data_IF_571402833270
#
_entry.id   IF_571402833270
#
_cell.length_a   1.000
_cell.length_b   1.000
_cell.length_c   1.000
_cell.angle_alpha   90.00
_cell.angle_beta   90.00
_cell.angle_gamma   90.00
#
_symmetry.space_group_name_H-M   'P 1'
#
loop_
_entity.id
_entity.type
_entity.pdbx_description
1 polymer ?
#
# COMPACT_ATOMS: atom_id res chain seq x y z
N UNK A 1 -21.72 -0.33 -10.38
CA UNK A 1 -20.84 1.33 -11.09
C UNK A 1 -19.94 0.26 -12.50
N UNK A 2 -20.68 0.25 -13.27
CA UNK A 2 -19.28 -0.56 -14.04
C UNK A 2 -18.55 0.75 -14.96
N UNK A 3 -17.45 0.82 -14.69
CA UNK A 3 -16.56 1.94 -14.72
C UNK A 3 -15.72 1.20 -16.47
N UNK A 4 -16.02 1.85 -17.26
CA UNK A 4 -15.72 1.58 -18.51
C UNK A 4 -14.35 0.82 -19.10
N UNK A 5 -14.20 -0.14 -19.37
CA UNK A 5 -13.34 -0.83 -19.51
C UNK A 5 -11.72 -0.34 -20.06
N UNK A 6 -12.60 0.45 -21.16
CA UNK A 6 -11.91 1.66 -22.26
C UNK A 6 -11.23 3.18 -21.52
N UNK A 7 -11.71 3.51 -20.69
CA UNK A 7 -11.13 4.83 -19.99
C UNK A 7 -9.98 4.46 -19.00
N UNK A 8 -10.12 2.90 -18.15
CA UNK A 8 -9.23 2.64 -17.74
C UNK A 8 -7.85 1.94 -17.86
N UNK A 9 -8.00 1.58 -19.60
CA UNK A 9 -6.92 1.42 -20.19
C UNK A 9 -5.17 1.62 -19.57
N UNK A 10 -4.86 2.78 -20.07
CA UNK A 10 -4.18 3.64 -19.72
C UNK A 10 -3.12 3.76 -18.24
N UNK A 11 -4.32 3.44 -17.05
CA UNK A 11 -4.30 3.18 -15.51
C UNK A 11 -3.94 1.96 -15.08
N UNK A 12 -4.70 0.69 -16.00
CA UNK A 12 -3.87 -0.05 -15.83
C UNK A 12 -2.75 -0.70 -16.22
N UNK A 13 -2.61 -0.20 -17.49
CA UNK A 13 -0.85 -0.44 -17.92
C UNK A 13 -0.06 0.27 -17.05
N UNK A 14 0.28 1.39 -16.71
CA UNK A 14 0.74 2.13 -15.60
C UNK A 14 1.57 1.55 -14.26
N UNK A 15 -0.02 1.03 -13.45
CA UNK A 15 -0.09 0.42 -12.25
C UNK A 15 0.34 -1.52 -12.75
N UNK A 16 -0.05 -1.97 -14.12
CA UNK A 16 0.97 -3.05 -14.16
C UNK A 16 2.37 -3.09 -14.73
N UNK A 17 2.91 -2.02 -14.63
CA UNK A 17 4.52 -2.04 -15.36
C UNK A 17 5.10 -1.94 -13.78
N UNK A 18 4.63 -1.03 -12.84
CA UNK A 18 5.30 -1.71 -11.39
C UNK A 18 5.33 -2.82 -10.69
N UNK A 19 3.45 -3.71 -11.44
CA UNK A 19 3.08 -4.57 -10.62
C UNK A 19 4.21 -5.58 -11.09
N UNK A 20 4.75 -5.53 -12.58
CA UNK A 20 5.46 -6.66 -13.36
C UNK A 20 6.81 -6.66 -12.45
N UNK A 21 7.23 -5.49 -12.03
CA UNK A 21 8.91 -4.58 -11.78
C UNK A 21 8.86 -4.51 -10.69
N UNK A 22 9.51 -5.61 -9.83
CA UNK A 22 9.51 -5.61 -8.16
C UNK A 22 10.31 -4.20 -7.82
N UNK A 23 11.76 -4.38 -8.55
CA UNK A 23 12.90 -3.24 -8.21
C UNK A 23 11.99 -1.86 -8.41
N UNK A 24 10.99 -1.77 -9.59
CA UNK A 24 10.68 -0.20 -9.86
C UNK A 24 9.51 0.10 -8.80
N UNK A 25 8.73 -0.94 -8.24
CA UNK A 25 7.97 -1.06 -7.47
C UNK A 25 8.14 -0.57 -6.09
N UNK A 26 9.56 -1.46 -5.58
CA UNK A 26 10.39 -1.01 -4.55
C UNK A 26 10.85 0.58 -4.50
N UNK A 27 11.36 0.68 -5.93
CA UNK A 27 11.96 2.71 -5.80
C UNK A 27 10.63 3.03 -5.69
N UNK A 28 9.37 3.08 -6.30
CA UNK A 28 8.61 3.91 -5.73
C UNK A 28 7.83 4.30 -4.45
N UNK A 29 7.99 2.80 -3.51
CA UNK A 29 7.78 2.22 -2.49
C UNK A 29 8.40 3.24 -1.58
N UNK A 30 9.51 3.42 -1.96
CA UNK A 30 10.58 4.73 -0.98
C UNK A 30 10.41 5.23 -1.13
N UNK A 31 10.46 6.11 -2.10
CA UNK A 31 9.98 7.04 -2.39
C UNK A 31 9.06 7.69 -1.51
N UNK A 32 7.47 6.86 -1.79
CA UNK A 32 6.44 7.60 -1.15
C UNK A 32 6.82 7.50 0.53
N UNK A 33 7.63 6.20 0.69
CA UNK A 33 7.69 6.62 2.73
C UNK A 33 8.63 7.86 3.05
N UNK A 34 9.64 8.34 2.11
CA UNK A 34 10.47 9.27 2.36
C UNK A 34 9.93 10.79 2.46
N UNK A 35 8.90 10.61 1.41
CA UNK A 35 7.86 11.92 0.92
C UNK A 35 6.84 11.82 2.18
N UNK A 36 6.22 10.69 2.39
CA UNK A 36 5.45 10.83 3.44
C UNK A 36 6.13 11.17 4.73
N UNK A 37 7.29 10.56 5.28
CA UNK A 37 8.24 10.39 6.67
C UNK A 37 8.14 12.28 6.79
N UNK A 38 8.93 12.82 5.43
CA UNK A 38 8.98 14.13 5.55
C UNK A 38 8.06 15.40 5.83
N UNK A 39 6.49 14.85 5.35
CA UNK A 39 5.45 15.14 5.64
C UNK A 39 4.47 15.39 7.00
N UNK A 40 4.92 14.18 7.70
CA UNK A 40 4.56 13.31 9.07
C UNK A 40 3.40 14.50 9.73
N UNK A 41 4.11 15.64 10.25
CA UNK A 41 3.27 17.25 10.43
C UNK A 41 2.09 17.27 9.88
N UNK A 42 2.09 17.99 8.51
CA UNK A 42 1.23 18.06 8.08
C UNK A 42 0.19 17.00 7.61
N UNK A 43 0.85 15.48 7.20
CA UNK A 43 -0.31 14.44 7.02
C UNK A 43 -1.26 13.80 8.11
N UNK A 44 -0.73 14.33 9.64
CA UNK A 44 -1.58 14.03 10.84
C UNK A 44 -2.25 12.83 10.68
N UNK A 45 -3.37 12.41 10.83
CA UNK A 45 -3.95 11.12 10.74
C UNK A 45 -3.91 9.98 9.89
N UNK A 46 -3.72 11.25 8.45
CA UNK A 46 -3.77 10.52 7.00
C UNK A 46 -2.36 9.71 7.03
N UNK A 47 -1.40 9.95 7.64
CA UNK A 47 -0.09 9.63 8.04
C UNK A 47 -0.22 8.24 8.44
N UNK A 48 -0.94 7.81 9.24
CA UNK A 48 -1.23 6.31 9.64
C UNK A 48 -1.72 5.17 8.50
N UNK A 49 -2.76 5.56 7.74
CA UNK A 49 -3.64 5.13 6.77
C UNK A 49 -2.29 4.91 5.36
N UNK A 50 -1.56 6.16 5.25
CA UNK A 50 -0.38 5.47 4.20
C UNK A 50 0.70 4.79 4.64
N UNK A 51 0.84 4.64 5.96
CA UNK A 51 1.89 3.73 6.37
C UNK A 51 1.65 2.67 6.31
N UNK A 52 0.32 2.20 6.83
CA UNK A 52 -0.55 1.21 6.39
C UNK A 52 -0.73 0.17 4.96
N UNK A 53 -0.73 1.29 4.14
CA UNK A 53 -0.89 1.02 2.61
C UNK A 53 0.35 0.64 2.30
N UNK A 54 1.75 1.47 2.62
CA UNK A 54 3.06 0.94 2.35
C UNK A 54 3.55 -0.17 2.78
N UNK A 55 2.85 -0.53 4.29
CA UNK A 55 2.99 -1.73 4.61
C UNK A 55 2.28 -3.25 3.56
N UNK A 56 0.93 -3.15 3.79
CA UNK A 56 0.61 -3.91 2.70
C UNK A 56 1.73 -3.94 1.63
N UNK A 57 1.96 -3.49 1.13
CA UNK A 57 2.39 -3.28 -0.53
C UNK A 57 3.96 -3.61 -0.20
N UNK A 58 4.58 -3.22 0.94
CA UNK A 58 5.87 -4.03 0.95
C UNK A 58 5.73 -5.76 1.14
N UNK A 59 4.84 -5.79 1.86
CA UNK A 59 4.43 -7.20 2.37
C UNK A 59 4.08 -7.92 1.16
N UNK A 60 3.52 -7.74 0.31
CA UNK A 60 2.78 -7.59 -0.91
C UNK A 60 4.36 -7.98 -1.84
N UNK A 61 5.06 -7.46 -2.13
CA UNK A 61 5.98 -7.26 -3.15
C UNK A 61 7.09 -8.02 -2.37
N UNK A 62 7.36 -8.70 -1.26
CA UNK A 62 8.28 -9.64 -0.40
C UNK A 62 7.30 -10.97 -0.38
N UNK A 63 6.42 -11.22 -1.00
CA UNK A 63 5.87 -12.29 -1.49
C UNK A 63 5.16 -12.88 -0.06
N UNK A 64 5.28 -12.22 1.23
CA UNK A 64 5.04 -12.84 2.33
C UNK A 64 3.53 -12.71 2.91
N UNK A 65 2.37 -11.48 2.06
CA UNK A 65 1.24 -11.46 1.93
C UNK A 65 0.47 -11.32 0.71
N UNK A 66 -0.25 -12.87 0.51
CA UNK A 66 -0.48 -12.79 -1.39
C UNK A 66 -2.07 -12.27 -1.43
N UNK A 67 -2.54 -12.50 -0.13
CA UNK A 67 -4.57 -12.43 -0.18
C UNK A 67 -5.04 -10.99 -0.79
N UNK A 68 -4.08 -9.87 -1.43
CA UNK A 68 -4.42 -9.13 -1.65
C UNK A 68 -5.39 -8.95 -3.26
N UNK A 69 -6.66 -8.72 -2.96
CA UNK A 69 -6.98 -8.81 -4.63
C UNK A 69 -6.54 -7.70 -5.39
N UNK A 70 -6.65 -8.07 -6.89
CA UNK A 70 -5.97 -7.45 -7.74
C UNK A 70 -6.54 -5.90 -8.18
N UNK A 71 -7.75 -5.61 -7.61
CA UNK A 71 -8.02 -4.12 -7.52
C UNK A 71 -7.57 -3.56 -6.50
N UNK A 72 -7.62 -4.00 -5.58
CA UNK A 72 -6.57 -3.21 -4.16
C UNK A 72 -5.40 -3.36 -4.45
N UNK A 73 -4.46 -3.62 -5.08
CA UNK A 73 -3.51 -3.56 -5.44
C UNK A 73 -3.24 -2.56 -6.03
N UNK A 74 -4.28 -2.54 -7.65
CA UNK A 74 -4.17 -1.79 -8.38
C UNK A 74 -4.49 -0.58 -7.75
N UNK A 75 -5.12 -0.58 -6.74
CA UNK A 75 -5.99 0.94 -6.35
C UNK A 75 -4.25 1.57 -5.14
N UNK A 76 -4.04 0.47 -4.22
CA UNK A 76 -2.38 1.07 -3.70
C UNK A 76 -1.97 1.68 -4.25
N UNK A 77 -1.02 1.19 -5.83
CA UNK A 77 -0.17 1.46 -6.89
C UNK A 77 -0.37 2.57 -7.53
N UNK A 78 -1.95 3.15 -7.75
CA UNK A 78 -2.11 3.91 -8.36
C UNK A 78 -2.42 5.30 -7.20
N UNK A 79 -2.70 4.73 -5.59
CA UNK A 79 -2.69 5.99 -4.88
C UNK A 79 -1.06 6.34 -4.47
N UNK A 80 -0.53 5.73 -4.52
CA UNK A 80 0.84 5.49 -4.34
C UNK A 80 1.65 6.65 -5.02
N UNK A 81 1.77 5.90 -6.90
CA UNK A 81 1.94 7.33 -7.65
C UNK A 81 1.78 8.10 -7.80
N UNK A 82 0.47 8.62 -7.64
CA UNK A 82 -0.21 9.91 -7.18
C UNK A 82 0.52 10.70 -5.77
N UNK A 83 0.61 9.89 -4.75
CA UNK A 83 1.69 10.51 -3.78
C UNK A 83 3.00 11.27 -3.82
N UNK A 84 3.36 10.49 -4.72
CA UNK A 84 4.99 10.21 -4.80
C UNK A 84 5.00 11.87 -5.60
N UNK A 85 4.48 11.56 -6.71
CA UNK A 85 4.57 12.27 -8.05
C UNK A 85 3.05 12.96 -8.79
N UNK A 86 2.62 13.71 -8.31
CA UNK A 86 0.77 14.02 -8.23
C UNK A 86 0.71 14.80 -10.13
N UNK A 87 2.00 15.41 -10.05
CA UNK A 87 1.98 15.99 -11.71
C UNK A 87 2.92 14.78 -13.06
N UNK A 88 2.44 13.78 -12.36
CA UNK A 88 3.43 12.66 -13.56
C UNK A 88 1.73 12.21 -14.33
N UNK A 89 1.18 12.59 -15.09
CA UNK A 89 0.43 12.45 -16.36
C UNK A 89 -0.62 11.24 -16.82
N UNK A 90 -0.60 10.61 -15.20
CA UNK A 90 -1.74 9.69 -15.33
C UNK A 90 -3.42 10.14 -15.47
N UNK A 91 -3.40 11.45 -14.26
CA UNK A 91 -5.03 12.39 -14.42
C UNK A 91 -4.52 12.99 -16.32
N UNK A 92 -3.66 13.36 -16.79
CA UNK A 92 -4.20 13.58 -18.02
C UNK A 92 -5.47 13.15 -18.95
N UNK A 93 -5.48 11.95 -18.84
CA UNK A 93 -5.97 10.52 -19.53
C UNK A 93 -7.59 10.56 -18.69
N UNK A 94 -7.81 11.09 -17.73
CA UNK A 94 -9.53 10.79 -17.41
C UNK A 94 -10.51 12.12 -18.05
N UNK A 95 -11.17 11.73 -18.98
CA UNK A 95 -12.54 12.50 -19.29
C UNK A 95 -13.50 12.36 -18.42
N UNK A 96 -13.37 12.40 -17.29
CA UNK A 96 -13.88 12.99 -16.35
C UNK A 96 -13.92 14.32 -15.58
N UNK A 97 -13.95 15.30 -16.27
CA UNK A 97 -13.31 16.72 -15.96
C UNK A 97 -14.62 17.19 -15.24
N UNK A 98 -13.52 17.75 -14.09
CA UNK A 98 -14.26 19.19 -13.51
C UNK A 98 -14.84 19.09 -11.51
N UNK A 99 -14.73 17.87 -11.23
CA UNK A 99 -15.22 17.26 -9.78
C UNK A 99 -14.58 16.85 -8.66
N UNK A 100 -13.02 16.26 -9.21
CA UNK A 100 -12.31 15.38 -7.81
C UNK A 100 -11.42 16.63 -7.08
N UNK A 101 -11.33 17.41 -6.14
CA UNK A 101 -10.74 18.01 -5.48
C UNK A 101 -9.39 16.84 -5.23
N UNK A 102 -8.18 17.68 -5.17
CA UNK A 102 -6.90 16.80 -5.01
C UNK A 102 -6.99 16.22 -3.99
N UNK A 103 -7.57 16.10 -2.71
CA UNK A 103 -7.95 15.71 -1.55
C UNK A 103 -8.90 14.60 -1.79
N UNK A 104 -9.89 14.56 -2.37
CA UNK A 104 -10.81 13.38 -3.28
C UNK A 104 -10.86 12.52 -3.28
N UNK A 105 -9.71 12.31 -4.20
CA UNK A 105 -8.95 11.35 -4.97
C UNK A 105 -8.60 10.08 -4.00
N UNK A 106 -7.65 11.03 -3.36
CA UNK A 106 -6.67 9.84 -2.39
C UNK A 106 -8.08 9.60 -1.15
N UNK A 107 -8.98 10.39 -1.05
CA UNK A 107 -10.12 9.58 0.25
C UNK A 107 -11.04 8.45 -0.68
N UNK A 108 -11.31 8.31 -2.00
CA UNK A 108 -11.54 7.42 -3.08
C UNK A 108 -10.90 6.51 -2.71
N UNK A 109 -9.20 6.28 -3.07
CA UNK A 109 -8.94 5.02 -3.56
C UNK A 109 -8.53 4.52 -2.08
N UNK A 110 -8.43 5.13 -0.31
CA UNK A 110 -8.54 4.56 0.66
C UNK A 110 -9.66 4.05 1.09
N UNK A 111 -11.25 4.04 0.73
CA UNK A 111 -12.36 3.66 0.85
C UNK A 111 -12.53 2.67 0.07
N UNK A 112 -11.17 2.41 -0.67
CA UNK A 112 -11.70 1.50 -2.09
C UNK A 112 -10.82 0.09 -1.18
N UNK A 113 -10.02 0.75 -0.77
CA UNK A 113 -9.09 -0.72 -0.03
C UNK A 113 -9.63 -1.21 1.62
N UNK A 114 -10.27 -0.23 2.26
CA UNK A 114 -9.79 -0.36 3.55
C UNK A 114 -10.55 -1.50 4.07
N UNK A 115 -11.12 -2.19 3.44
CA UNK A 115 -11.84 -3.88 4.16
C UNK A 115 -10.56 -4.74 3.46
N UNK A 116 -10.00 -4.59 2.71
CA UNK A 116 -8.69 -5.97 2.67
C UNK A 116 -7.32 -5.02 3.29
N UNK A 117 -7.34 -3.51 3.72
CA UNK A 117 -6.65 -3.27 4.72
C UNK A 117 -6.65 -3.94 5.96
N UNK A 118 -8.38 -3.73 6.65
CA UNK A 118 -8.47 -4.56 8.05
C UNK A 118 -8.08 -6.10 7.91
N UNK A 119 -8.45 -6.80 7.00
CA UNK A 119 -7.81 -8.17 6.64
C UNK A 119 -6.17 -8.05 6.68
N UNK A 120 -5.39 -7.16 6.24
CA UNK A 120 -4.30 -7.19 6.03
C UNK A 120 -3.62 -7.08 7.92
N UNK A 121 -4.40 -6.22 8.02
CA UNK A 121 -3.66 -5.91 9.58
C UNK A 121 -3.62 -6.68 10.79
N UNK A 122 -5.22 -7.72 10.76
CA UNK A 122 -5.18 -8.97 11.38
C UNK A 122 -4.23 -10.31 10.94
N UNK A 123 -4.16 -10.40 9.77
CA UNK A 123 -3.02 -10.94 9.62
C UNK A 123 -1.35 -10.74 9.79
N UNK A 124 -0.75 -9.20 9.61
CA UNK A 124 0.33 -8.34 10.48
C UNK A 124 0.40 -9.00 12.19
N UNK A 125 -0.83 -8.88 12.85
CA UNK A 125 -1.04 -8.67 14.42
C UNK A 125 -0.84 -10.36 14.65
N UNK A 126 -1.67 -11.37 13.26
CA UNK A 126 -1.33 -12.41 13.87
C UNK A 126 0.23 -13.30 13.92
N UNK A 127 0.73 -12.59 12.72
CA UNK A 127 2.30 -13.32 12.90
C UNK A 127 3.06 -12.25 13.50
N UNK A 128 3.00 -11.27 14.19
CA UNK A 128 3.63 -10.72 14.95
C UNK A 128 3.84 -11.40 16.05
N UNK A 129 2.38 -11.80 16.22
CA UNK A 129 2.28 -12.87 18.13
C UNK A 129 2.71 -13.74 17.47
N UNK A 130 3.01 -14.25 16.31
CA UNK A 130 3.85 -15.69 16.20
C UNK A 130 5.06 -15.93 16.64
N UNK A 131 6.04 -14.53 15.99
CA UNK A 131 7.44 -14.01 15.96
C UNK A 131 7.67 -13.85 17.78
N UNK A 132 6.42 -13.21 18.40
CA UNK A 132 7.02 -13.34 19.82
C UNK A 132 6.84 -14.27 20.58
N UNK A 133 5.66 -15.27 20.02
CA UNK A 133 5.84 -16.38 20.96
C UNK A 133 7.33 -17.60 20.51
N UNK A 134 8.13 -17.44 19.07
CA UNK A 134 9.14 -18.03 18.98
C UNK A 134 10.33 -17.48 19.82
N UNK A 135 10.45 -15.98 20.03
CA UNK A 135 11.09 -15.58 20.53
C UNK A 135 11.13 -15.71 22.41
N UNK A 136 10.34 -15.93 22.95
CA UNK A 136 9.77 -16.41 24.29
C UNK A 136 10.17 -17.59 24.24
N UNK A 137 9.97 -18.59 23.47
CA UNK A 137 10.67 -19.98 23.57
C UNK A 137 11.35 -20.49 23.20
N UNK A 138 12.47 -19.49 22.44
CA UNK A 138 14.10 -19.81 22.20
C UNK A 138 14.83 -19.26 23.09
N UNK A 139 14.19 -17.95 24.12
CA UNK A 139 14.92 -17.29 24.99
C UNK A 139 14.25 -18.27 26.64
N UNK A 140 13.75 -19.15 27.05
CA UNK A 140 13.15 -19.75 27.84
C UNK A 140 13.97 -21.24 27.20
N UNK A 141 14.60 -21.82 26.26
CA UNK A 141 15.30 -22.98 26.14
C UNK A 141 16.62 -22.85 26.77
N UNK A 142 17.37 -21.43 26.22
CA UNK A 142 18.97 -21.32 26.59
C UNK A 142 18.37 -21.04 27.39
N UNK A 143 18.09 -20.36 28.44
CA UNK A 143 17.97 -20.21 29.89
C UNK A 143 17.84 -21.86 30.79
N UNK A 144 17.16 -22.54 30.61
CA UNK A 144 17.70 -24.14 30.96
C UNK A 144 18.69 -25.07 30.71
N UNK A 145 19.26 -24.43 29.42
CA UNK A 145 20.59 -25.26 28.90
C UNK A 145 21.48 -24.68 30.03
N UNK A 146 21.70 -23.66 30.47
CA UNK A 146 22.69 -22.51 31.25
C UNK A 146 22.26 -22.95 32.42
N UNK A 147 21.79 -23.79 33.17
CA UNK A 147 21.55 -24.28 34.32
C UNK A 147 22.19 -25.74 34.74
#
# INVERSE_FOLDING_TARGET
>A
MDIDDKKLKPFKAKALEYIKDKDKSMGLLNEAIQKASAQRNRLGEVWEKLHLLFSVFRDWLNGSYKELPKRSLFMIVLGIVYFVSPIDGVFDYIPFGGLIDDAAVAGFVISQVSADLEKYKLWKKQVNSEIELEKNRENSSSQMVEL
#
